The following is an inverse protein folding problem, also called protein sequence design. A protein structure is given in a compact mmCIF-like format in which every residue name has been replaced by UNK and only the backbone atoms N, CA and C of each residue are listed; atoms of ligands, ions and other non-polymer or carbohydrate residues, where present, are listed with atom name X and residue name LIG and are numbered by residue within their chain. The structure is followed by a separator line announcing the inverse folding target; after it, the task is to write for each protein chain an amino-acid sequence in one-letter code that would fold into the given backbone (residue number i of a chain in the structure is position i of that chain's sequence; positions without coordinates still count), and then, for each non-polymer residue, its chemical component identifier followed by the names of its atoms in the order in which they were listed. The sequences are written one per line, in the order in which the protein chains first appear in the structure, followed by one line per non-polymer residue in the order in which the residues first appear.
data_IF_724599169599
#
_entry.id   IF_724599169599
#
_cell.length_a   1.000
_cell.length_b   1.000
_cell.length_c   1.000
_cell.angle_alpha   90.00
_cell.angle_beta   90.00
_cell.angle_gamma   90.00
#
_symmetry.space_group_name_H-M   'P 1'
#
loop_
_entity.id
_entity.type
_entity.pdbx_description
1 polymer ?
#
# COMPACT_ATOMS: atom_id res chain seq x y z
N UNK A 1 15.95 4.68 17.86
CA UNK A 1 14.42 4.05 17.19
C UNK A 1 14.55 3.12 15.98
N UNK A 2 14.12 2.21 15.96
CA UNK A 2 14.65 0.82 14.71
C UNK A 2 13.65 0.84 14.17
N UNK A 3 13.45 0.93 13.02
CA UNK A 3 12.37 0.87 11.86
C UNK A 3 11.70 -0.38 11.88
N UNK A 4 10.32 -0.86 12.83
CA UNK A 4 10.23 -2.00 13.10
C UNK A 4 9.72 -2.92 11.89
N UNK A 5 9.21 -1.78 10.72
CA UNK A 5 8.49 -2.37 9.45
C UNK A 5 9.76 -2.91 8.20
N UNK A 6 11.04 -2.16 8.25
CA UNK A 6 12.72 -2.52 7.38
C UNK A 6 12.52 -3.88 8.02
N UNK A 7 12.52 -3.94 9.45
CA UNK A 7 12.87 -5.70 9.88
C UNK A 7 12.32 -6.58 9.64
N UNK A 8 10.93 -6.06 9.59
CA UNK A 8 9.95 -7.61 8.77
C UNK A 8 10.28 -7.73 7.79
N UNK A 9 10.15 -6.64 6.99
CA UNK A 9 10.54 -6.87 5.03
C UNK A 9 11.86 -5.52 5.32
N UNK A 10 13.25 -6.46 4.99
CA UNK A 10 14.69 -5.69 4.71
C UNK A 10 14.34 -5.29 3.23
N UNK A 11 13.41 -5.53 2.42
CA UNK A 11 13.55 -5.78 0.53
C UNK A 11 12.44 -5.16 0.45
N UNK A 12 11.79 -3.94 1.39
CA UNK A 12 10.52 -3.16 1.50
C UNK A 12 11.19 -1.71 0.98
N UNK A 13 11.05 -1.16 -0.50
CA UNK A 13 11.44 -0.09 -0.34
C UNK A 13 10.43 1.22 -0.43
N UNK A 14 10.72 2.06 0.67
CA UNK A 14 10.10 2.93 1.40
C UNK A 14 10.30 4.06 0.95
N UNK A 15 9.22 4.47 -0.39
CA UNK A 15 9.48 5.83 -1.43
C UNK A 15 8.73 7.53 -0.56
N UNK A 16 9.39 8.22 -0.05
CA UNK A 16 8.34 9.01 0.64
C UNK A 16 8.67 10.37 -0.73
N UNK A 17 7.70 11.30 -1.38
CA UNK A 17 7.98 12.20 -2.35
C UNK A 17 6.86 13.40 -1.96
N UNK A 18 6.99 14.43 -1.89
CA UNK A 18 6.14 15.84 -2.32
C UNK A 18 5.72 15.73 -3.54
N UNK A 19 4.26 15.85 -3.92
CA UNK A 19 4.03 16.04 -5.01
C UNK A 19 3.26 17.55 -5.24
N UNK A 20 4.23 18.07 -6.24
CA UNK A 20 3.76 19.48 -6.57
C UNK A 20 2.53 19.83 -7.09
N UNK A 21 1.90 18.31 -7.65
CA UNK A 21 0.19 18.50 -8.25
C UNK A 21 0.01 17.01 -7.64
N UNK A 22 -1.35 17.38 -6.80
CA UNK A 22 -2.38 16.79 -5.93
C UNK A 22 -3.21 16.28 -7.31
N UNK A 23 -3.91 16.86 -8.02
CA UNK A 23 -4.54 16.62 -8.84
C UNK A 23 -4.40 15.23 -10.38
N UNK A 24 -3.14 14.98 -10.24
CA UNK A 24 -3.02 13.58 -11.12
C UNK A 24 -3.05 12.29 -10.65
N UNK A 25 -4.03 11.57 -11.31
CA UNK A 25 -4.83 10.25 -10.95
C UNK A 25 -3.36 9.23 -11.53
N UNK A 26 -3.17 8.47 -10.29
CA UNK A 26 -2.09 7.48 -10.68
C UNK A 26 -2.77 6.33 -10.84
N UNK A 27 -1.95 5.80 -12.24
CA UNK A 27 -2.21 4.89 -13.42
C UNK A 27 -2.08 3.48 -12.49
N UNK A 28 -3.06 2.64 -12.15
CA UNK A 28 -2.91 1.22 -11.78
C UNK A 28 -2.71 0.28 -13.10
N UNK A 29 -1.90 -0.46 -13.41
CA UNK A 29 -1.05 -1.23 -14.41
C UNK A 29 -1.52 -3.01 -14.01
N UNK A 30 -1.38 -3.54 -12.80
CA UNK A 30 -1.08 -4.58 -13.04
C UNK A 30 -1.98 -5.67 -11.15
N UNK A 31 -3.00 -5.08 -10.50
CA UNK A 31 -3.57 -6.19 -9.68
C UNK A 31 -3.24 -5.99 -8.44
N UNK A 32 -1.95 -6.25 -8.25
CA UNK A 32 -1.06 -6.32 -6.78
C UNK A 32 -0.85 -4.85 -6.38
N UNK A 33 -0.48 -3.95 -7.05
CA UNK A 33 -0.41 -2.42 -6.75
C UNK A 33 -1.73 -1.78 -5.97
N UNK A 34 -2.12 -1.48 -4.64
CA UNK A 34 -2.50 -1.06 -4.19
C UNK A 34 -2.38 0.73 -4.19
N UNK A 35 -2.98 1.71 -4.84
CA UNK A 35 -3.00 3.09 -4.67
C UNK A 35 -4.44 3.54 -4.29
N UNK A 36 -3.72 4.63 -2.67
CA UNK A 36 -4.65 5.06 -2.25
C UNK A 36 -4.40 6.25 -2.22
N UNK A 37 -5.76 6.93 -2.81
CA UNK A 37 -5.67 8.40 -2.22
C UNK A 37 -6.36 9.11 -1.24
N UNK A 38 -5.00 9.48 -0.20
CA UNK A 38 -5.68 10.32 1.44
C UNK A 38 -6.88 11.18 1.30
N UNK A 39 -7.06 12.21 0.09
CA UNK A 39 -8.20 13.05 -0.12
C UNK A 39 -8.85 13.46 1.57
N UNK A 40 -9.98 13.06 2.15
CA UNK A 40 -10.36 13.23 3.44
C UNK A 40 -10.43 12.08 3.57
N UNK A 41 -9.57 10.62 3.55
CA UNK A 41 -9.32 9.49 4.69
C UNK A 41 -8.72 9.80 5.88
N UNK A 42 -9.03 9.35 6.56
CA UNK A 42 -8.17 9.43 8.14
C UNK A 42 -7.18 8.55 8.07
N UNK A 43 -6.31 8.26 8.85
CA UNK A 43 -5.18 7.18 8.46
C UNK A 43 -5.70 5.37 9.11
N UNK A 44 -6.76 5.88 10.03
CA UNK A 44 -7.29 4.43 10.28
C UNK A 44 -8.33 3.86 8.95
N UNK A 45 -8.72 4.67 7.95
CA UNK A 45 -9.53 4.16 6.81
C UNK A 45 -8.34 3.60 5.72
N UNK A 46 -6.89 4.10 6.13
CA UNK A 46 -5.86 3.89 4.97
C UNK A 46 -5.29 2.42 5.33
N UNK A 47 -5.63 2.29 6.88
CA UNK A 47 -4.56 1.01 7.38
C UNK A 47 -5.76 0.16 6.96
N UNK A 48 -7.01 0.30 7.64
CA UNK A 48 -8.03 -0.84 6.84
C UNK A 48 -8.06 -1.17 5.37
N UNK A 49 -7.73 -0.12 4.52
CA UNK A 49 -7.68 -0.42 2.95
C UNK A 49 -6.20 -1.61 2.62
N UNK A 50 -5.69 -1.13 3.36
CA UNK A 50 -4.08 -2.08 3.45
C UNK A 50 -4.28 -3.51 4.07
N UNK A 51 -4.90 -3.26 4.99
CA UNK A 51 -5.05 -4.85 5.38
C UNK A 51 -5.93 -5.96 4.49
N UNK A 52 -7.12 -4.92 4.13
CA UNK A 52 -7.90 -6.04 3.45
C UNK A 52 -7.24 -6.23 2.07
N UNK A 53 -7.08 -5.51 1.65
CA UNK A 53 -5.74 -6.10 0.51
C UNK A 53 -4.63 -7.25 0.32
N UNK A 54 -4.20 -7.15 1.94
CA UNK A 54 -3.78 -7.68 1.72
C UNK A 54 -3.71 -9.55 2.40
N UNK A 55 -4.72 -9.32 2.90
CA UNK A 55 -6.22 -10.41 3.51
C UNK A 55 -6.18 -11.30 1.77
N UNK A 56 -6.41 -10.67 0.57
CA UNK A 56 -6.62 -10.93 -0.93
C UNK A 56 -5.78 -11.50 -1.29
N UNK A 57 -4.55 -10.62 -1.39
CA UNK A 57 -3.05 -11.38 -1.41
C UNK A 57 -2.97 -12.25 -1.20
N UNK A 58 -3.01 -12.66 -0.12
CA UNK A 58 -3.04 -13.98 0.59
C UNK A 58 -3.57 -14.86 0.44
N UNK A 59 -5.23 -14.74 -0.01
CA UNK A 59 -6.45 -15.27 -0.15
C UNK A 59 -5.49 -16.20 -2.02
N UNK A 60 -5.37 -15.37 -2.82
CA UNK A 60 -4.96 -15.33 -4.31
C UNK A 60 -3.57 -16.17 -4.05
N UNK A 61 -2.65 -15.85 -3.27
CA UNK A 61 -1.57 -16.71 -3.28
C UNK A 61 -1.96 -18.04 -2.53
N UNK A 62 -2.51 -18.27 -1.43
CA UNK A 62 -2.95 -19.77 -0.69
C UNK A 62 -3.59 -20.61 -1.77
N UNK A 63 -4.66 -19.75 -2.80
CA UNK A 63 -5.35 -20.46 -4.24
C UNK A 63 -4.82 -20.74 -5.42
N UNK A 64 -2.90 -20.21 -5.20
CA UNK A 64 -2.22 -20.68 -6.16
C UNK A 64 -2.03 -22.17 -6.25
N UNK A 65 -2.32 -22.89 -7.23
CA UNK A 65 -1.87 -24.58 -7.51
C UNK A 65 -0.14 -24.72 -7.35
#
# INVERSE_FOLDING_TARGET
MTDKSRLANPNAVINTKVLADITKEPKISDGTKLNIRAGNKKLVHVLALVEKHARKLREEEDFAP
#
